data_IF_648038115580
#
_entry.id   IF_648038115580
#
_cell.length_a   1.000
_cell.length_b   1.000
_cell.length_c   1.000
_cell.angle_alpha   90.00
_cell.angle_beta   90.00
_cell.angle_gamma   90.00
#
_symmetry.space_group_name_H-M   'P 1'
#
loop_
_entity.id
_entity.type
_entity.pdbx_description
1 polymer ?
#
# COMPACT_ATOMS: atom_id res chain seq x y z
N UNK A 1 21.78 -8.77 2.90
CA UNK A 1 21.70 -9.39 3.82
C UNK A 1 20.02 -9.43 4.06
N UNK A 2 19.67 -10.31 4.25
CA UNK A 2 18.41 -10.32 4.88
C UNK A 2 17.95 -9.77 6.13
N UNK A 3 16.74 -9.27 6.42
CA UNK A 3 16.56 -8.62 7.60
C UNK A 3 16.15 -9.60 8.67
N UNK A 4 16.45 -9.66 9.78
CA UNK A 4 16.05 -10.34 11.10
C UNK A 4 14.92 -9.89 12.10
N UNK A 5 14.68 -8.77 11.60
CA UNK A 5 13.94 -8.10 12.51
C UNK A 5 13.38 -6.67 12.35
N UNK A 6 12.07 -6.34 12.56
CA UNK A 6 11.57 -5.11 12.59
C UNK A 6 12.58 -3.52 12.81
N UNK A 7 13.31 -3.95 13.73
CA UNK A 7 14.13 -2.73 14.10
C UNK A 7 15.05 -2.41 13.05
N UNK A 8 15.72 -3.78 12.42
CA UNK A 8 16.41 -3.64 11.04
C UNK A 8 15.45 -2.84 9.88
N UNK A 9 14.68 -3.36 9.46
CA UNK A 9 13.85 -3.07 8.34
C UNK A 9 13.78 -1.60 8.73
N UNK A 10 13.21 -1.11 9.61
CA UNK A 10 12.82 0.23 10.13
C UNK A 10 14.14 1.43 10.02
N UNK A 11 15.23 0.51 10.32
CA UNK A 11 16.64 1.30 10.68
C UNK A 11 16.37 1.81 8.65
N UNK A 12 16.49 0.91 7.81
CA UNK A 12 16.45 0.75 6.26
C UNK A 12 15.75 1.79 5.91
N UNK A 13 14.50 2.28 5.86
CA UNK A 13 13.40 2.51 5.60
C UNK A 13 14.00 3.66 5.85
N UNK A 14 14.20 4.20 7.51
CA UNK A 14 14.83 5.36 7.51
C UNK A 14 16.04 6.00 6.85
N UNK A 15 16.42 5.11 6.62
CA UNK A 15 17.61 5.50 6.04
C UNK A 15 17.75 6.13 4.27
N UNK A 16 17.02 5.21 3.76
CA UNK A 16 16.61 5.47 2.48
C UNK A 16 15.61 5.97 2.05
N UNK A 17 14.67 6.20 2.50
CA UNK A 17 13.66 6.68 1.93
C UNK A 17 13.37 8.25 2.39
N UNK A 18 12.39 9.22 2.10
CA UNK A 18 12.48 10.59 2.41
C UNK A 18 11.04 10.58 3.70
N UNK A 19 11.31 11.32 4.11
CA UNK A 19 10.45 12.45 5.44
C UNK A 19 9.69 11.20 6.10
N UNK A 20 10.87 10.37 6.66
CA UNK A 20 10.51 9.11 7.90
C UNK A 20 9.63 9.76 9.00
N UNK A 21 8.46 9.76 9.02
CA UNK A 21 7.78 10.48 10.47
C UNK A 21 7.33 8.66 11.20
N UNK A 22 8.15 8.34 12.64
CA UNK A 22 7.50 7.46 13.32
C UNK A 22 5.96 8.20 13.95
N UNK A 23 5.04 7.61 13.71
CA UNK A 23 3.72 7.34 14.73
C UNK A 23 3.32 6.03 16.10
N UNK A 24 4.03 6.41 17.17
CA UNK A 24 4.09 5.11 18.35
C UNK A 24 4.63 4.30 17.63
N UNK A 25 4.19 2.85 18.32
CA UNK A 25 5.09 1.66 17.84
C UNK A 25 4.23 1.18 17.03
N UNK A 26 5.30 0.87 16.07
CA UNK A 26 5.53 -0.06 14.88
C UNK A 26 5.05 0.45 14.02
N UNK A 27 4.33 2.14 13.87
CA UNK A 27 3.71 2.74 12.82
C UNK A 27 4.21 3.41 12.35
N UNK A 28 4.73 3.77 10.25
CA UNK A 28 6.00 4.78 10.49
C UNK A 28 4.88 5.13 9.38
N UNK A 29 5.60 6.42 8.55
CA UNK A 29 5.24 7.26 7.23
C UNK A 29 6.87 7.83 6.59
N UNK A 30 6.38 7.00 5.69
CA UNK A 30 7.68 8.01 4.42
C UNK A 30 7.34 8.20 3.17
N UNK A 31 8.71 8.64 2.43
CA UNK A 31 8.20 8.87 1.32
C UNK A 31 8.98 8.13 -0.15
N UNK A 32 8.49 7.49 -0.90
CA UNK A 32 8.88 6.51 -1.52
C UNK A 32 9.32 6.99 -3.07
N UNK A 33 10.71 7.80 -3.67
CA UNK A 33 10.74 8.42 -4.80
C UNK A 33 10.93 7.20 -5.30
N UNK A 34 10.29 7.59 -6.78
CA UNK A 34 10.30 6.44 -8.40
C UNK A 34 10.40 7.43 -9.06
N UNK A 35 10.47 6.50 -10.71
CA UNK A 35 10.55 7.59 -11.65
C UNK A 35 9.84 8.29 -12.00
N UNK A 36 8.42 8.15 -11.66
CA UNK A 36 6.92 9.23 -12.43
C UNK A 36 6.50 10.38 -11.05
N UNK A 37 7.71 10.04 -9.82
CA UNK A 37 7.70 11.00 -8.88
C UNK A 37 7.27 10.68 -7.19
N UNK A 38 6.78 10.88 -6.60
CA UNK A 38 7.19 10.26 -4.92
C UNK A 38 5.65 9.62 -4.66
N UNK A 39 5.54 8.76 -3.42
CA UNK A 39 4.57 8.71 -3.20
C UNK A 39 4.43 7.82 -1.75
N UNK A 40 3.45 8.83 -1.04
CA UNK A 40 3.78 8.48 0.54
C UNK A 40 3.33 7.24 1.02
N UNK A 41 4.19 6.47 1.40
CA UNK A 41 3.41 4.83 2.15
C UNK A 41 3.54 5.36 3.65
N UNK A 42 2.59 4.49 4.39
CA UNK A 42 2.53 3.83 5.34
C UNK A 42 3.00 2.29 5.88
N UNK A 43 3.75 2.31 7.09
CA UNK A 43 4.51 0.78 7.13
C UNK A 43 4.12 0.59 8.31
N UNK A 44 3.22 -0.47 8.73
CA UNK A 44 2.64 -1.00 9.73
C UNK A 44 3.49 -2.24 10.50
N UNK A 45 3.46 -2.33 11.72
CA UNK A 45 4.01 -3.66 12.01
C UNK A 45 3.18 -4.46 12.66
N UNK A 46 3.03 -5.88 12.05
CA UNK A 46 1.90 -6.66 12.87
C UNK A 46 2.60 -7.89 13.55
N UNK A 47 2.41 -8.39 14.52
CA UNK A 47 2.82 -9.63 15.22
C UNK A 47 2.11 -10.73 15.31
N UNK A 48 2.75 -11.70 15.06
CA UNK A 48 1.43 -12.92 15.16
C UNK A 48 1.33 -13.54 16.20
N UNK A 49 0.47 -14.66 16.62
CA UNK A 49 0.17 -14.93 17.81
C UNK A 49 1.73 -15.88 18.32
N UNK A 50 2.46 -16.04 17.22
CA UNK A 50 3.73 -17.20 17.87
C UNK A 50 4.91 -16.65 17.68
N UNK A 51 4.63 -14.59 17.63
CA UNK A 51 5.38 -13.76 18.23
C UNK A 51 6.55 -13.77 16.93
N UNK A 52 6.48 -13.70 15.61
CA UNK A 52 7.06 -13.55 14.42
C UNK A 52 6.47 -12.12 13.98
N UNK A 53 7.37 -11.33 13.56
CA UNK A 53 7.09 -9.73 12.83
C UNK A 53 6.95 -9.93 11.80
N UNK A 54 5.71 -9.39 11.43
CA UNK A 54 4.90 -8.95 9.65
C UNK A 54 5.22 -7.76 9.67
N UNK A 55 5.18 -6.84 8.48
CA UNK A 55 5.21 -5.92 8.04
C UNK A 55 3.88 -5.60 6.97
N UNK A 56 3.79 -4.50 7.08
CA UNK A 56 2.28 -4.70 6.31
C UNK A 56 2.65 -2.48 5.82
N UNK A 57 2.88 -3.01 4.70
CA UNK A 57 2.98 -1.62 3.65
C UNK A 57 1.42 -1.03 3.16
N UNK A 58 1.36 -0.08 3.32
CA UNK A 58 0.40 0.54 3.01
C UNK A 58 0.20 1.99 2.17
N UNK A 59 -0.67 2.06 1.29
CA UNK A 59 -0.63 3.26 0.56
C UNK A 59 -2.38 3.82 0.04
N UNK A 60 -2.59 4.93 -0.12
CA UNK A 60 -4.11 5.45 -0.04
C UNK A 60 -4.20 5.90 -1.59
N UNK A 61 -5.45 4.93 -1.84
CA UNK A 61 -5.86 4.66 -2.88
C UNK A 61 -7.01 5.93 -3.76
N UNK A 62 -7.94 6.07 -2.36
CA UNK A 62 -9.05 7.03 -2.77
C UNK A 62 -10.03 6.88 -0.91
N UNK A 63 -10.94 7.71 -1.13
CA UNK A 63 -12.49 7.66 -0.61
C UNK A 63 -13.04 6.79 -0.42
N UNK A 64 -14.18 6.62 0.42
CA UNK A 64 -14.96 5.57 -0.23
C UNK A 64 -16.27 6.16 -0.75
N UNK A 65 -16.26 7.50 -0.95
CA UNK A 65 -16.74 8.34 -2.30
C UNK A 65 -16.37 8.30 -3.33
N UNK A 66 -15.78 8.19 -3.78
CA UNK A 66 -14.48 7.75 -4.85
C UNK A 66 -14.44 6.73 -5.46
N UNK A 67 -14.92 5.26 -4.66
CA UNK A 67 -14.22 4.25 -5.15
C UNK A 67 -15.96 3.74 -4.77
N UNK A 68 -16.09 2.25 -5.66
CA UNK A 68 -17.61 1.63 -5.48
C UNK A 68 -16.93 0.28 -4.79
N UNK A 69 -17.29 0.17 -3.65
CA UNK A 69 -16.78 -0.98 -3.00
C UNK A 69 -17.27 -2.57 -3.54
N UNK A 70 -17.70 -2.51 -4.38
CA UNK A 70 -18.05 -4.39 -4.79
C UNK A 70 -16.97 -4.15 -6.19
N UNK A 71 -16.42 -3.20 -6.39
CA UNK A 71 -15.55 -3.02 -7.46
C UNK A 71 -14.09 -3.42 -7.04
N UNK A 72 -14.18 -2.61 -5.87
CA UNK A 72 -12.54 -3.22 -4.77
C UNK A 72 -12.38 -4.78 -4.93
N UNK A 73 -13.86 -4.92 -4.69
CA UNK A 73 -13.55 -6.79 -3.94
C UNK A 73 -13.02 -7.39 -5.30
N UNK A 74 -14.03 -6.40 -6.32
CA UNK A 74 -13.69 -7.48 -7.83
C UNK A 74 -12.35 -7.63 -8.06
N UNK A 75 -11.74 -6.00 -8.08
CA UNK A 75 -10.44 -5.77 -8.67
C UNK A 75 -9.48 -6.82 -7.54
N UNK A 76 -9.59 -7.22 -6.02
CA UNK A 76 -8.88 -8.34 -5.30
C UNK A 76 -8.13 -9.14 -6.02
N UNK A 77 -9.90 -9.89 -6.19
CA UNK A 77 -9.28 -11.45 -7.38
C UNK A 77 -8.61 -11.00 -8.32
N UNK A 78 -8.27 -9.94 -9.06
CA UNK A 78 -7.40 -9.89 -10.50
C UNK A 78 -6.43 -9.13 -10.11
N UNK A 79 -6.18 -8.85 -8.70
CA UNK A 79 -4.57 -8.07 -8.27
C UNK A 79 -3.08 -9.26 -8.13
N UNK A 80 -2.23 -8.60 -8.86
CA UNK A 80 -1.26 -9.96 -8.63
C UNK A 80 -0.20 -10.13 -7.57
N UNK A 81 -0.68 -7.84 -6.92
CA UNK A 81 0.41 -7.74 -5.69
C UNK A 81 -0.14 -6.94 -4.78
N UNK A 82 -0.15 -7.06 -3.55
CA UNK A 82 -1.42 -6.54 -2.64
C UNK A 82 -2.66 -6.61 -2.65
N UNK A 83 -3.77 -6.23 -2.05
CA UNK A 83 -5.00 -6.29 -1.84
C UNK A 83 -5.70 -5.04 -1.19
N UNK A 84 -6.63 -4.59 -1.98
CA UNK A 84 -7.36 -3.90 -1.34
C UNK A 84 -8.50 -3.63 -0.19
N UNK A 85 -8.20 -2.85 0.74
CA UNK A 85 -9.18 -2.92 2.38
C UNK A 85 -9.70 -1.39 2.36
N UNK A 86 -10.45 -1.42 3.48
CA UNK A 86 -11.36 -0.32 3.77
C UNK A 86 -10.83 0.24 5.68
N UNK A 87 -10.00 0.71 5.31
CA UNK A 87 -9.66 1.70 6.93
C UNK A 87 -10.28 2.94 6.86
N UNK A 88 -11.86 2.94 7.82
CA UNK A 88 -12.85 3.97 8.27
C UNK A 88 -13.36 4.29 6.63
N UNK A 89 -13.29 5.64 6.20
CA UNK A 89 -13.72 5.93 4.95
C UNK A 89 -12.75 5.61 3.59
N UNK A 90 -11.57 5.27 4.63
CA UNK A 90 -10.21 5.25 3.05
C UNK A 90 -10.54 3.94 2.26
N UNK A 91 -9.68 3.94 1.68
CA UNK A 91 -9.88 2.55 0.34
C UNK A 91 -8.13 2.54 0.58
N UNK A 92 -7.65 1.63 0.78
CA UNK A 92 -5.91 1.58 0.49
C UNK A 92 -5.60 0.49 0.28
N UNK A 93 -4.29 0.60 -0.36
CA UNK A 93 -3.65 -0.65 -1.10
C UNK A 93 -3.09 -1.10 0.04
N UNK A 94 -2.50 -2.57 0.55
CA UNK A 94 -1.69 -3.21 1.45
C UNK A 94 -0.94 -4.18 1.17
N UNK A 95 0.20 -4.39 1.34
CA UNK A 95 1.08 -5.58 1.11
C UNK A 95 1.24 -6.00 2.67
N UNK A 96 1.35 -7.53 2.66
CA UNK A 96 1.72 -8.00 3.99
C UNK A 96 2.91 -8.81 3.38
N UNK A 97 4.30 -8.82 4.55
CA UNK A 97 5.23 -9.85 4.01
C UNK A 97 6.16 -10.05 5.44
N UNK A 98 6.60 -11.31 5.57
CA UNK A 98 7.10 -11.49 6.83
C UNK A 98 8.63 -10.80 6.64
N UNK A 99 8.69 -10.15 8.21
CA UNK A 99 10.23 -9.35 8.25
C UNK A 99 11.42 -10.00 8.17
N UNK A 100 11.35 -11.44 8.66
CA UNK A 100 12.28 -12.30 8.62
C UNK A 100 12.49 -12.59 7.21
N UNK A 101 14.20 -12.78 7.01
CA UNK A 101 14.31 -13.43 5.15
C UNK A 101 13.96 -11.83 4.35
N UNK A 102 13.10 -10.64 4.63
CA UNK A 102 13.20 -10.13 3.51
C UNK A 102 14.40 -9.15 3.71
N UNK A 103 14.29 -8.57 2.18
CA UNK A 103 16.24 -8.60 1.93
C UNK A 103 15.52 -6.76 0.70
N UNK A 104 16.85 -6.06 1.29
CA UNK A 104 16.18 -4.52 0.86
C UNK A 104 16.13 -4.85 -0.81
N UNK A 105 16.53 -5.44 -1.75
CA UNK A 105 15.90 -5.64 -2.65
C UNK A 105 13.97 -6.08 -3.24
N UNK A 106 13.89 -6.85 -2.05
CA UNK A 106 12.84 -7.08 -1.97
C UNK A 106 11.68 -5.70 -1.41
N UNK A 107 12.64 -5.00 -0.51
CA UNK A 107 11.49 -3.95 -0.01
C UNK A 107 11.03 -3.05 -1.07
N UNK A 108 12.44 -2.90 -2.19
CA UNK A 108 12.52 -2.04 -2.64
C UNK A 108 10.87 -2.55 -4.28
N UNK A 109 11.25 -3.69 -4.68
CA UNK A 109 10.52 -4.33 -5.52
C UNK A 109 9.02 -4.42 -5.19
N UNK A 110 8.57 -4.34 -3.64
CA UNK A 110 7.41 -4.27 -3.25
C UNK A 110 6.77 -3.32 -3.82
N UNK A 111 7.90 -2.35 -3.10
CA UNK A 111 7.03 -0.82 -3.16
C UNK A 111 7.10 -0.31 -4.43
N UNK A 112 8.37 -0.63 -5.49
CA UNK A 112 7.41 -0.41 -6.96
C UNK A 112 6.31 -0.95 -7.33
N UNK A 113 6.22 -2.58 -7.25
CA UNK A 113 5.00 -3.01 -7.58
C UNK A 113 3.91 -2.47 -6.97
N UNK A 114 3.77 -1.52 -5.43
CA UNK A 114 2.30 -1.09 -5.29
C UNK A 114 2.13 0.03 -6.18
N UNK A 115 3.50 0.71 -6.40
CA UNK A 115 3.03 1.90 -7.18
C UNK A 115 2.43 1.45 -8.32
N UNK A 116 2.65 1.15 -9.18
CA UNK A 116 2.19 0.59 -10.14
C UNK A 116 1.06 0.06 -10.20
N UNK A 117 0.81 -0.77 -9.37
CA UNK A 117 -1.04 -1.03 -8.84
C UNK A 117 -1.56 -0.40 -8.24
N UNK A 118 -0.98 0.63 -7.58
CA UNK A 118 -1.43 1.82 -7.49
C UNK A 118 -2.07 2.75 -8.61
N UNK A 119 -1.14 2.66 -9.42
CA UNK A 119 -2.08 3.68 -10.09
C UNK A 119 -2.92 3.09 -11.18
N UNK A 120 -2.29 1.74 -11.51
CA UNK A 120 -3.82 0.96 -12.39
C UNK A 120 -4.98 0.64 -11.56
N UNK A 121 -4.92 0.80 -10.24
CA UNK A 121 -6.38 1.01 -8.73
C UNK A 121 -6.69 2.19 -9.12
N UNK A 122 -6.22 3.49 -9.14
CA UNK A 122 -6.70 4.58 -9.30
C UNK A 122 -7.68 5.07 -10.70
N UNK A 123 -6.70 4.09 -11.73
CA UNK A 123 -7.00 4.42 -12.88
C UNK A 123 -8.86 3.67 -13.51
N UNK A 124 -9.08 2.34 -12.67
CA UNK A 124 -9.83 1.77 -12.59
C UNK A 124 -10.97 2.02 -11.76
N UNK A 125 -10.65 2.28 -10.70
CA UNK A 125 -11.59 2.56 -9.38
C UNK A 125 -12.05 3.59 -9.23
N UNK A 126 -11.24 4.88 -9.14
CA UNK A 126 -11.79 6.47 -8.92
C UNK A 126 -12.69 6.62 -9.32
N UNK A 127 -13.79 7.23 -9.21
CA UNK A 127 -14.75 7.86 -10.12
C UNK A 127 -14.36 9.31 -10.68
N UNK A 128 -14.87 9.63 -11.80
CA UNK A 128 -14.57 11.18 -12.20
C UNK A 128 -14.89 12.42 -11.62
N UNK A 129 -15.05 13.62 -12.36
CA UNK A 129 -15.72 14.42 -12.01
C UNK A 129 -17.53 14.25 -11.50
N UNK A 130 -18.02 14.72 -10.32
CA UNK A 130 -19.04 14.65 -10.06
C UNK A 130 -20.17 14.90 -11.14
N UNK A 131 -21.38 13.87 -11.16
CA UNK A 131 -21.92 14.06 -12.37
C UNK A 131 -21.32 14.14 -13.53
N UNK A 132 -20.48 13.43 -13.81
CA UNK A 132 -20.34 12.55 -15.24
C UNK A 132 -20.94 11.15 -15.27
N UNK A 133 -20.97 10.55 -16.46
CA UNK A 133 -21.35 9.04 -16.48
C UNK A 133 -20.16 8.28 -16.45
N UNK A 134 -19.66 8.41 -15.70
CA UNK A 134 -18.26 7.65 -15.21
C UNK A 134 -18.51 6.49 -14.67
N UNK A 135 -18.99 6.63 -13.18
CA UNK A 135 -19.99 5.60 -12.80
C UNK A 135 -20.50 4.75 -13.47
N UNK A 136 -21.42 4.84 -14.82
CA UNK A 136 -22.25 4.49 -15.57
C UNK A 136 -21.55 3.45 -16.07
N UNK A 137 -20.72 4.36 -16.93
CA UNK A 137 -19.76 3.75 -17.92
C UNK A 137 -18.70 2.69 -17.36
N UNK A 138 -18.25 2.78 -15.81
CA UNK A 138 -17.47 2.09 -15.00
C UNK A 138 -18.42 1.20 -15.02
N UNK A 139 -19.43 0.61 -14.54
CA UNK A 139 -20.45 -0.07 -14.04
C UNK A 139 -21.49 -0.73 -14.98
N UNK A 140 -21.23 -0.32 -16.69
CA UNK A 140 -21.42 -1.12 -17.34
C UNK A 140 -20.97 -1.88 -18.07
N UNK A 141 -19.73 -1.79 -17.77
CA UNK A 141 -18.81 -2.06 -18.60
C UNK A 141 -18.50 -3.43 -17.85
#
# INVERSE_FOLDING_TARGET
MPFTSWNELNAFVQKNYGKFEAFGDGMVRFEFKHKDGTTPFGMRRAVLPHGSDWVVFVVKVGSLNEIQPAMALFANFLMPIGALSVVEDMVMLTQKLPVEGLTEAHVQQTLDGLVQELEISRSKLLTKSPGTTASQGYLAD
#
